data_IF_520299827216
#
_entry.id   IF_520299827216
#
_cell.length_a   1.000
_cell.length_b   1.000
_cell.length_c   1.000
_cell.angle_alpha   90.00
_cell.angle_beta   90.00
_cell.angle_gamma   90.00
#
_symmetry.space_group_name_H-M   'P 1'
#
loop_
_entity.id
_entity.type
_entity.pdbx_description
1 polymer ?
#
# COMPACT_ATOMS: atom_id res chain seq x y z
N UNK A 1 12.04 2.63 -23.24
CA UNK A 1 11.05 3.18 -22.33
C UNK A 1 11.52 4.31 -21.81
N UNK A 2 12.67 3.69 -20.93
CA UNK A 2 13.53 4.98 -20.02
C UNK A 2 14.08 5.73 -21.09
N UNK A 3 14.94 5.51 -21.69
CA UNK A 3 15.51 6.61 -22.85
C UNK A 3 14.88 7.65 -22.90
N UNK A 4 13.38 7.10 -23.40
CA UNK A 4 12.37 8.35 -24.36
C UNK A 4 12.05 9.34 -23.03
N UNK A 5 11.86 8.30 -21.66
CA UNK A 5 11.55 9.28 -20.43
C UNK A 5 12.45 10.55 -20.21
N UNK A 6 13.84 10.35 -19.80
CA UNK A 6 14.74 10.91 -19.73
C UNK A 6 15.19 11.87 -20.90
N UNK A 7 14.93 12.04 -22.22
CA UNK A 7 15.12 13.04 -23.38
C UNK A 7 13.70 13.28 -23.00
N UNK A 8 12.85 12.98 -23.00
CA UNK A 8 11.60 13.88 -22.93
C UNK A 8 11.57 14.73 -21.27
N UNK A 9 12.71 14.89 -20.56
CA UNK A 9 13.05 15.53 -19.81
C UNK A 9 12.50 15.22 -17.93
N UNK A 10 12.20 13.68 -18.21
CA UNK A 10 12.36 13.25 -16.79
C UNK A 10 13.48 13.26 -16.12
N UNK A 11 13.65 13.99 -14.70
CA UNK A 11 14.95 14.39 -13.60
C UNK A 11 14.82 12.94 -12.70
N UNK A 12 13.68 12.77 -12.03
CA UNK A 12 13.45 11.91 -11.16
C UNK A 12 12.83 10.74 -11.52
N UNK A 13 13.04 9.34 -11.31
CA UNK A 13 12.67 7.47 -11.07
C UNK A 13 12.38 7.64 -9.97
N UNK A 14 10.78 7.86 -9.24
CA UNK A 14 10.06 7.19 -8.43
C UNK A 14 9.97 6.31 -8.30
N UNK A 15 10.62 4.74 -7.43
CA UNK A 15 10.42 3.26 -7.40
C UNK A 15 9.37 3.25 -5.95
N UNK A 16 8.00 2.58 -5.78
CA UNK A 16 7.29 2.79 -5.06
C UNK A 16 7.25 1.09 -4.62
N UNK A 17 8.38 1.42 -3.32
CA UNK A 17 8.40 0.40 -2.50
C UNK A 17 7.33 -0.57 -1.77
N UNK A 18 6.06 -0.08 -2.20
CA UNK A 18 5.18 -0.89 -1.28
C UNK A 18 4.65 -2.17 -1.87
N UNK A 19 5.06 -2.33 -3.29
CA UNK A 19 4.65 -3.33 -4.06
C UNK A 19 5.83 -3.84 -4.94
N UNK A 20 6.60 -3.23 -4.98
CA UNK A 20 8.58 -3.61 -5.73
C UNK A 20 9.05 -4.55 -4.70
N UNK A 21 9.39 -5.88 -5.33
CA UNK A 21 10.15 -6.67 -4.94
C UNK A 21 12.02 -6.37 -4.97
N UNK A 22 12.51 -6.75 -4.04
CA UNK A 22 13.86 -6.45 -4.15
C UNK A 22 14.98 -6.79 -5.68
N UNK A 23 14.43 -7.84 -5.90
CA UNK A 23 14.74 -8.03 -7.48
C UNK A 23 14.63 -7.31 -8.49
N UNK A 24 13.38 -7.03 -8.94
CA UNK A 24 12.67 -6.03 -9.43
C UNK A 24 13.96 -4.64 -9.46
N UNK A 25 13.74 -3.99 -8.35
CA UNK A 25 14.29 -2.77 -7.56
C UNK A 25 15.81 -3.07 -8.00
N UNK A 26 16.50 -4.16 -7.53
CA UNK A 26 18.15 -3.96 -7.96
C UNK A 26 18.03 -4.00 -10.01
N UNK A 27 17.32 -4.73 -10.45
CA UNK A 27 17.10 -4.82 -12.04
C UNK A 27 16.66 -3.13 -12.64
N UNK A 28 15.68 -2.48 -12.21
CA UNK A 28 15.24 -0.87 -12.79
C UNK A 28 16.63 0.08 -12.41
N UNK A 29 16.82 0.08 -11.10
CA UNK A 29 18.14 0.41 -11.05
C UNK A 29 18.74 0.43 -11.73
N UNK A 30 19.67 -0.20 -12.58
CA UNK A 30 20.46 -0.57 -13.49
C UNK A 30 20.32 -0.57 -14.69
N UNK A 31 18.82 -0.37 -15.06
CA UNK A 31 18.28 -0.11 -16.43
C UNK A 31 18.39 1.77 -16.19
N UNK A 32 17.48 1.84 -15.40
CA UNK A 32 17.83 3.93 -15.23
C UNK A 32 19.22 4.02 -15.68
N UNK A 33 20.08 3.62 -14.98
CA UNK A 33 21.86 3.85 -14.62
C UNK A 33 22.11 3.32 -16.13
N UNK A 34 21.72 2.60 -16.78
CA UNK A 34 22.39 2.38 -18.31
C UNK A 34 21.67 3.20 -19.29
N UNK A 35 20.04 3.85 -19.04
CA UNK A 35 19.74 4.49 -20.29
C UNK A 35 20.26 6.11 -19.96
N UNK A 36 20.18 6.57 -18.49
CA UNK A 36 21.24 7.62 -17.75
C UNK A 36 22.02 7.80 -18.90
N UNK A 37 23.11 7.14 -19.01
CA UNK A 37 24.65 6.93 -19.65
C UNK A 37 24.60 7.45 -20.83
N UNK A 38 23.86 5.91 -21.54
CA UNK A 38 23.59 6.55 -22.89
C UNK A 38 23.08 7.84 -23.52
N UNK A 39 21.52 8.39 -22.53
CA UNK A 39 21.32 10.17 -22.65
C UNK A 39 22.63 10.66 -22.54
N UNK A 40 23.15 10.52 -21.81
CA UNK A 40 23.78 11.50 -21.34
C UNK A 40 23.47 12.61 -20.51
N UNK A 41 22.57 12.20 -19.51
CA UNK A 41 21.69 13.08 -18.36
C UNK A 41 22.20 12.01 -17.42
N UNK A 42 22.58 12.65 -16.10
CA UNK A 42 21.69 12.33 -14.52
C UNK A 42 20.47 12.41 -14.42
N UNK A 43 20.12 11.36 -13.87
CA UNK A 43 18.95 11.24 -13.11
C UNK A 43 18.88 10.80 -11.88
N UNK A 44 17.57 11.33 -10.59
CA UNK A 44 17.83 10.58 -9.70
C UNK A 44 16.82 9.37 -9.51
N UNK A 45 16.79 8.90 -8.46
CA UNK A 45 15.91 7.67 -8.30
C UNK A 45 15.71 8.01 -6.71
N UNK A 46 14.41 8.02 -6.40
CA UNK A 46 13.83 8.06 -5.23
C UNK A 46 12.97 6.96 -5.21
N UNK A 47 13.37 6.43 -4.11
CA UNK A 47 13.04 5.15 -3.32
C UNK A 47 11.49 5.58 -1.93
N UNK A 48 10.68 5.10 -2.64
CA UNK A 48 9.30 5.79 -1.60
C UNK A 48 8.85 4.48 -1.15
N UNK A 49 9.74 4.65 0.59
CA UNK A 49 9.96 3.48 1.20
C UNK A 49 8.44 3.71 1.80
N UNK A 50 7.88 2.30 2.23
CA UNK A 50 6.60 1.84 2.64
C UNK A 50 6.70 2.46 4.57
N UNK A 51 6.11 3.51 4.54
CA UNK A 51 6.07 4.19 6.51
C UNK A 51 5.36 3.05 7.03
N UNK A 52 5.64 3.41 8.14
CA UNK A 52 5.08 2.38 9.87
C UNK A 52 3.38 2.58 9.82
N UNK A 53 2.83 2.46 8.09
CA UNK A 53 0.99 2.68 8.17
C UNK A 53 0.53 1.70 8.77
N UNK A 54 -0.68 1.65 9.40
CA UNK A 54 -1.51 0.41 9.28
C UNK A 54 -2.13 0.28 8.16
N UNK A 55 -2.17 -1.21 7.14
CA UNK A 55 -2.74 -1.28 6.36
C UNK A 55 -3.35 -2.74 5.99
N UNK A 56 -4.55 -2.82 5.48
CA UNK A 56 -5.33 -3.98 5.11
C UNK A 56 -4.55 -4.96 4.35
N UNK A 57 -4.83 -6.04 4.66
CA UNK A 57 -4.09 -7.51 3.77
C UNK A 57 -4.54 -7.27 2.56
N UNK A 58 -3.69 -8.08 1.53
CA UNK A 58 -3.93 -8.40 0.42
C UNK A 58 -5.24 -9.06 0.27
N UNK A 59 -6.37 -8.82 -0.69
CA UNK A 59 -7.58 -9.97 -1.33
C UNK A 59 -7.34 -10.07 -2.72
N UNK A 60 -8.02 -11.47 -2.81
CA UNK A 60 -8.17 -11.77 -3.69
C UNK A 60 -9.01 -11.41 -4.87
N UNK A 61 -10.09 -10.70 -4.20
CA UNK A 61 -11.07 -10.39 -4.42
C UNK A 61 -11.32 -8.49 -4.24
N UNK A 62 -11.66 -7.82 -4.83
CA UNK A 62 -12.51 -6.65 -4.49
C UNK A 62 -13.31 -6.90 -3.15
N UNK A 63 -13.63 -6.39 -1.63
CA UNK A 63 -14.73 -6.29 -1.03
C UNK A 63 -15.59 -5.18 -1.49
N UNK A 64 -17.22 -5.55 -1.64
CA UNK A 64 -17.47 -4.18 -2.49
C UNK A 64 -18.82 -4.24 -1.32
N UNK A 65 -19.00 -3.03 -1.28
CA UNK A 65 -19.65 -2.39 0.26
C UNK A 65 -20.34 -1.58 0.31
N UNK A 66 -21.70 -1.19 0.78
CA UNK A 66 -22.63 -0.04 1.24
C UNK A 66 -22.72 1.00 2.82
N UNK A 67 -23.27 1.78 2.76
CA UNK A 67 -23.39 2.45 3.61
C UNK A 67 -24.03 1.40 4.97
N UNK A 68 -23.90 1.35 5.78
CA UNK A 68 -24.53 -0.27 6.63
C UNK A 68 -24.06 -1.50 6.66
N UNK A 69 -23.21 -1.77 5.53
CA UNK A 69 -22.64 -3.29 5.69
C UNK A 69 -21.59 -2.96 7.33
N UNK A 70 -21.26 -4.52 7.45
CA UNK A 70 -20.72 -4.75 8.23
C UNK A 70 -19.12 -5.16 7.56
N UNK A 71 -17.99 -4.68 8.02
CA UNK A 71 -16.85 -5.25 7.74
C UNK A 71 -15.90 -5.55 9.39
N UNK A 72 -15.31 -7.18 8.53
CA UNK A 72 -14.49 -7.44 10.06
C UNK A 72 -12.96 -6.88 9.34
N UNK A 73 -12.21 -6.46 10.55
CA UNK A 73 -10.94 -5.78 10.39
C UNK A 73 -10.32 -7.20 11.35
N UNK A 74 -9.25 -7.75 11.12
CA UNK A 74 -9.09 -9.07 11.96
C UNK A 74 -7.20 -8.70 11.21
N UNK A 75 -6.69 -9.55 13.13
CA UNK A 75 -5.06 -10.23 12.97
C UNK A 75 -5.11 -10.90 11.57
N UNK A 76 -3.82 -11.01 11.02
CA UNK A 76 -2.96 -11.65 9.74
C UNK A 76 -3.22 -13.28 10.60
N UNK A 77 -3.38 -14.24 10.12
CA UNK A 77 -3.67 -15.49 10.31
C UNK A 77 -4.55 -16.17 11.32
N UNK A 78 -5.83 -15.01 11.59
CA UNK A 78 -6.90 -15.63 12.25
C UNK A 78 -7.99 -15.89 10.66
N UNK A 79 -9.10 -16.58 11.41
CA UNK A 79 -10.43 -17.32 10.29
C UNK A 79 -10.79 -15.90 9.88
N UNK A 80 -11.46 -15.77 8.89
CA UNK A 80 -12.54 -14.69 9.18
C UNK A 80 -14.24 -15.25 9.80
N UNK A 81 -14.71 -14.29 10.02
CA UNK A 81 -15.82 -14.95 10.88
C UNK A 81 -17.65 -13.92 10.37
N UNK A 82 -17.27 -12.74 9.27
CA UNK A 82 -17.78 -12.72 8.14
C UNK A 82 -17.38 -12.36 6.75
N UNK A 83 -18.41 -12.14 5.70
CA UNK A 83 -18.24 -12.78 4.32
C UNK A 83 -17.29 -11.11 3.59
N UNK A 84 -17.40 -9.97 4.11
CA UNK A 84 -17.17 -8.92 4.33
C UNK A 84 -15.85 -9.03 5.22
N UNK A 85 -14.20 -9.70 5.49
CA UNK A 85 -13.05 -9.70 5.96
C UNK A 85 -11.90 -9.37 5.65
N UNK A 86 -11.08 -8.74 6.20
CA UNK A 86 -9.76 -8.47 5.67
C UNK A 86 -8.90 -8.24 6.88
N UNK A 87 -7.98 -8.83 6.74
CA UNK A 87 -6.22 -8.30 7.69
C UNK A 87 -5.88 -7.11 7.95
N UNK A 88 -5.31 -6.68 9.02
CA UNK A 88 -4.51 -5.64 9.10
C UNK A 88 -2.99 -6.14 9.40
N UNK A 89 -2.12 -5.24 9.28
CA UNK A 89 -0.76 -5.15 9.59
C UNK A 89 -0.45 -4.55 11.07
N UNK A 90 -1.22 -4.64 11.72
CA UNK A 90 -1.58 -3.83 13.09
C UNK A 90 -2.35 -4.82 14.60
N UNK A 91 -0.93 -5.46 15.06
CA UNK A 91 -1.46 -6.08 15.99
C UNK A 91 -2.37 -5.81 17.39
N UNK A 92 -2.27 -4.49 17.44
CA UNK A 92 -2.91 -3.65 18.48
C UNK A 92 -4.21 -3.35 18.03
N UNK A 93 -4.76 -3.48 17.09
CA UNK A 93 -5.82 -2.84 16.76
C UNK A 93 -7.10 -3.32 17.38
N UNK A 94 -7.04 -4.54 17.57
CA UNK A 94 -7.81 -5.18 18.61
C UNK A 94 -7.61 -4.48 20.41
N UNK A 95 -7.13 -4.24 20.76
CA UNK A 95 -6.81 -3.35 22.07
C UNK A 95 -6.65 -1.93 21.47
N UNK A 96 -6.45 -1.51 20.85
CA UNK A 96 -6.51 0.46 21.06
C UNK A 96 -7.57 0.79 20.32
N UNK A 97 -8.44 -0.20 19.54
CA UNK A 97 -9.67 0.81 19.14
C UNK A 97 -11.00 -0.49 20.04
N UNK A 98 -11.53 0.83 20.91
CA UNK A 98 -13.16 0.69 21.28
C UNK A 98 -14.47 0.56 20.70
N UNK A 99 -15.47 0.09 21.39
CA UNK A 99 -17.12 0.08 20.88
C UNK A 99 -17.34 1.71 20.62
N UNK A 100 -17.43 2.30 19.83
CA UNK A 100 -17.84 3.36 19.37
C UNK A 100 -16.83 4.52 18.63
N UNK A 101 -15.51 4.12 18.38
CA UNK A 101 -14.53 5.02 18.25
C UNK A 101 -14.80 5.11 16.44
N UNK A 102 -14.64 5.62 15.90
CA UNK A 102 -14.54 6.25 14.60
C UNK A 102 -13.27 5.49 13.95
N UNK A 103 -12.93 5.18 12.94
CA UNK A 103 -12.26 4.21 12.16
C UNK A 103 -12.20 5.19 10.81
N UNK A 104 -11.07 5.81 10.17
CA UNK A 104 -11.31 5.90 8.68
C UNK A 104 -10.09 5.01 8.06
N UNK A 105 -10.52 4.59 6.87
CA UNK A 105 -9.73 4.23 5.86
C UNK A 105 -9.70 4.71 4.26
N UNK A 106 -8.91 4.67 3.77
CA UNK A 106 -8.13 5.22 2.81
C UNK A 106 -7.83 6.90 2.52
N UNK A 107 -7.28 7.09 3.75
CA UNK A 107 -6.47 8.57 3.69
C UNK A 107 -7.74 9.40 4.42
N UNK A 108 -8.59 8.76 5.11
CA UNK A 108 -10.04 9.72 5.53
C UNK A 108 -11.59 9.35 4.87
N UNK A 109 -11.32 8.76 3.30
CA UNK A 109 -12.42 9.00 2.38
C UNK A 109 -13.42 7.88 2.83
N UNK A 110 -13.35 7.00 4.09
CA UNK A 110 -14.21 6.09 4.22
C UNK A 110 -14.44 6.39 5.61
N UNK A 111 -15.62 6.41 6.47
CA UNK A 111 -15.53 6.77 7.78
C UNK A 111 -16.52 5.26 8.24
N UNK A 112 -16.20 4.44 9.41
CA UNK A 112 -16.44 3.26 9.73
C UNK A 112 -16.83 3.22 11.53
N UNK A 113 -17.90 2.94 11.45
CA UNK A 113 -17.80 2.89 13.23
C UNK A 113 -17.78 1.08 13.67
N UNK A 114 -16.66 1.60 14.79
CA UNK A 114 -16.29 0.31 15.62
C UNK A 114 -17.76 -0.14 16.35
N UNK A 115 -17.97 -1.23 15.96
CA UNK A 115 -18.76 -1.91 16.79
C UNK A 115 -18.67 -3.20 18.09
N UNK A 116 -17.65 -3.64 17.63
CA UNK A 116 -17.18 -5.02 18.61
C UNK A 116 -15.84 -5.40 18.56
N UNK A 117 -15.43 -6.12 19.66
CA UNK A 117 -14.32 -6.72 19.67
C UNK A 117 -14.40 -8.13 19.78
N UNK A 118 -14.23 -9.14 18.99
CA UNK A 118 -14.77 -10.10 19.68
C UNK A 118 -13.13 -10.86 19.52
#
# INVERSE_FOLDING_TARGET
MLKKMISAGADVFRLNMSHARHDWCHQIVQDIRAASREVGRVVGILFDLQGPSIRTGDLDEKIKFERGDLIEFRKEGTEAKLENSTTVNYDGLMTDVSEGDDLTVDNGEILMLSLIHI
#
